data_IF_792805625396
#
_entry.id   IF_792805625396
#
_cell.length_a   1.000
_cell.length_b   1.000
_cell.length_c   1.000
_cell.angle_alpha   90.00
_cell.angle_beta   90.00
_cell.angle_gamma   90.00
#
_symmetry.space_group_name_H-M   'P 1'
#
loop_
_entity.id
_entity.type
_entity.pdbx_description
1 polymer ?
#
# COMPACT_ATOMS: atom_id res chain seq x y z
N UNK A 1 6.84 27.46 -28.53
CA UNK A 1 6.87 26.37 -28.02
C UNK A 1 7.13 26.28 -26.86
N UNK A 2 6.34 26.16 -25.82
CA UNK A 2 6.76 26.38 -24.06
C UNK A 2 6.33 24.67 -24.01
N UNK A 3 7.07 24.14 -23.06
CA UNK A 3 7.05 22.86 -22.36
C UNK A 3 6.20 23.07 -21.30
N UNK A 4 4.85 22.59 -20.96
CA UNK A 4 4.47 22.27 -19.79
C UNK A 4 5.31 21.45 -18.86
N UNK A 5 5.77 22.18 -17.95
CA UNK A 5 6.24 21.39 -16.70
C UNK A 5 5.24 20.88 -16.14
N UNK A 6 5.39 19.27 -16.53
CA UNK A 6 4.74 18.30 -15.47
C UNK A 6 4.91 18.52 -14.14
N UNK A 7 4.32 18.98 -13.55
CA UNK A 7 3.83 19.27 -12.04
C UNK A 7 4.38 18.08 -11.31
N UNK A 8 5.43 17.53 -10.87
CA UNK A 8 5.99 16.28 -10.45
C UNK A 8 4.84 16.42 -8.96
N UNK A 9 3.92 15.66 -8.80
CA UNK A 9 3.08 15.51 -7.69
C UNK A 9 4.04 14.82 -6.69
N UNK A 10 3.71 15.79 -5.53
CA UNK A 10 5.27 15.43 -4.41
C UNK A 10 4.91 14.02 -4.34
N UNK A 11 5.78 12.97 -4.65
CA UNK A 11 6.00 11.39 -4.74
C UNK A 11 5.92 10.74 -3.15
N UNK A 12 4.41 10.68 -3.13
CA UNK A 12 4.56 10.14 -1.49
C UNK A 12 5.31 9.17 -1.52
N UNK A 13 6.85 8.48 -0.41
CA UNK A 13 7.61 8.07 -0.58
C UNK A 13 7.52 6.48 -0.81
N UNK A 14 6.09 5.67 -0.72
CA UNK A 14 6.20 4.30 -0.99
C UNK A 14 5.20 3.80 -1.99
N UNK A 15 4.40 5.34 -2.90
CA UNK A 15 3.84 5.41 -4.20
C UNK A 15 4.56 4.98 -5.22
N UNK A 16 4.20 3.90 -6.12
CA UNK A 16 5.22 3.75 -7.06
C UNK A 16 4.94 4.68 -8.32
N UNK A 17 5.87 4.96 -8.89
CA UNK A 17 5.33 5.89 -10.14
C UNK A 17 4.38 5.38 -11.42
N UNK A 18 3.58 6.21 -11.52
CA UNK A 18 1.98 5.85 -11.88
C UNK A 18 2.14 6.65 -13.37
N UNK A 19 1.07 6.52 -14.03
CA UNK A 19 0.32 7.43 -15.02
C UNK A 19 -0.82 7.72 -14.66
N UNK A 20 -0.81 9.38 -14.32
CA UNK A 20 -2.08 9.27 -13.64
C UNK A 20 -3.50 9.29 -15.03
N UNK A 21 -4.40 8.75 -14.93
CA UNK A 21 -6.15 7.83 -14.86
C UNK A 21 -7.03 8.78 -15.73
N UNK A 22 -7.24 8.95 -16.84
CA UNK A 22 -7.75 9.65 -17.40
C UNK A 22 -9.42 9.65 -16.99
N UNK A 23 -10.11 10.52 -17.88
CA UNK A 23 -11.54 11.05 -17.50
C UNK A 23 -12.25 9.76 -17.89
N UNK A 24 -12.11 8.59 -18.86
CA UNK A 24 -12.54 7.51 -19.77
C UNK A 24 -12.30 6.36 -18.42
N UNK A 25 -11.23 6.44 -17.84
CA UNK A 25 -11.41 5.44 -16.18
C UNK A 25 -12.19 5.58 -15.59
N UNK A 26 -12.13 6.74 -15.24
CA UNK A 26 -12.90 6.82 -13.98
C UNK A 26 -15.03 6.85 -14.82
N UNK A 27 -14.77 7.28 -15.75
CA UNK A 27 -16.32 6.99 -16.22
C UNK A 27 -16.34 4.88 -16.29
N UNK A 28 -15.36 4.23 -16.87
CA UNK A 28 -15.65 3.02 -16.66
C UNK A 28 -15.92 2.18 -15.38
N UNK A 29 -15.17 3.03 -14.45
CA UNK A 29 -15.24 2.34 -13.05
C UNK A 29 -16.57 2.81 -12.47
N UNK A 30 -17.08 3.91 -12.39
CA UNK A 30 -18.40 4.64 -12.09
C UNK A 30 -19.30 3.64 -12.83
N UNK A 31 -19.55 3.69 -14.06
CA UNK A 31 -20.63 2.84 -14.79
C UNK A 31 -20.57 1.24 -14.34
N UNK A 32 -19.40 0.87 -14.30
CA UNK A 32 -19.65 -0.82 -13.42
C UNK A 32 -19.96 -0.55 -12.10
N UNK A 33 -19.40 0.27 -11.33
CA UNK A 33 -20.33 0.31 -9.54
C UNK A 33 -22.09 0.57 -9.74
N UNK A 34 -22.36 1.14 -10.53
CA UNK A 34 -23.64 1.76 -10.62
C UNK A 34 -24.62 0.47 -11.37
N UNK A 35 -24.16 -0.64 -11.97
CA UNK A 35 -24.52 -1.77 -12.74
C UNK A 35 -24.93 -2.70 -11.66
N UNK A 36 -23.76 -2.91 -10.67
CA UNK A 36 -24.12 -3.86 -9.57
C UNK A 36 -24.10 -3.53 -8.20
N UNK A 37 -25.41 -3.76 -7.75
CA UNK A 37 -25.78 -3.45 -6.70
C UNK A 37 -25.19 -4.77 -5.06
N UNK A 38 -24.04 -5.62 -5.65
CA UNK A 38 -23.23 -6.48 -4.27
C UNK A 38 -22.26 -6.86 -5.14
N UNK A 39 -20.66 -6.11 -4.48
CA UNK A 39 -19.63 -6.05 -4.66
C UNK A 39 -18.65 -6.34 -3.60
N UNK A 40 -17.75 -7.16 -4.08
CA UNK A 40 -16.77 -7.38 -2.92
C UNK A 40 -15.27 -7.09 -3.03
N UNK A 41 -15.30 -5.77 -2.28
CA UNK A 41 -13.33 -5.37 -2.09
C UNK A 41 -12.49 -6.29 -1.73
N UNK A 42 -11.89 -6.50 -2.53
CA UNK A 42 -10.56 -7.08 -2.35
C UNK A 42 -9.45 -6.13 -2.48
N UNK A 43 -8.48 -5.91 -1.43
CA UNK A 43 -7.35 -4.82 -1.05
C UNK A 43 -6.07 -5.87 -1.12
N UNK A 44 -4.77 -4.97 -1.32
CA UNK A 44 -3.62 -5.45 -0.84
C UNK A 44 -2.71 -4.38 -0.02
N UNK A 45 -1.80 -4.60 -0.15
CA UNK A 45 -0.44 -3.81 0.31
C UNK A 45 -0.47 -2.26 -0.24
N UNK A 46 -1.14 -1.94 -1.60
CA UNK A 46 -0.97 -1.13 -2.37
C UNK A 46 -2.19 0.25 -1.65
N UNK A 47 -2.82 -0.75 -1.30
CA UNK A 47 -4.04 0.85 -0.41
C UNK A 47 -3.19 1.44 0.24
N UNK A 48 -2.53 0.93 1.69
CA UNK A 48 -1.79 2.09 2.09
C UNK A 48 -0.30 2.75 2.12
N UNK A 49 -0.10 2.40 0.94
CA UNK A 49 1.18 3.25 0.36
C UNK A 49 1.25 4.70 0.27
N UNK A 50 -0.06 5.12 0.43
CA UNK A 50 -0.34 6.82 0.64
C UNK A 50 -0.64 6.78 2.09
N UNK A 51 -0.61 5.73 2.65
CA UNK A 51 -0.75 6.13 4.26
C UNK A 51 0.73 5.97 4.86
N UNK A 52 1.66 5.60 3.87
CA UNK A 52 3.29 5.59 4.51
C UNK A 52 3.81 4.27 4.53
N UNK A 53 2.88 3.64 4.59
CA UNK A 53 3.04 2.23 4.47
C UNK A 53 3.76 1.29 3.34
N UNK A 54 5.18 0.84 3.50
CA UNK A 54 5.17 0.37 1.98
C UNK A 54 4.99 -0.82 1.61
N UNK A 55 4.41 -1.24 0.33
CA UNK A 55 3.90 -2.44 -0.34
C UNK A 55 5.72 -3.08 -0.45
N UNK A 56 5.12 -4.76 -1.02
CA UNK A 56 5.96 -5.38 -1.12
C UNK A 56 6.83 -5.61 -2.11
N UNK A 57 6.03 -5.10 -3.39
CA UNK A 57 6.72 -5.21 -4.96
C UNK A 57 6.53 -4.35 -5.69
N UNK A 58 6.27 -3.10 -5.38
CA UNK A 58 6.37 -2.11 -6.60
C UNK A 58 7.68 -1.65 -6.84
N UNK A 59 7.86 -1.56 -8.21
CA UNK A 59 9.33 -1.11 -8.94
C UNK A 59 9.72 -0.14 -7.75
N UNK A 60 11.02 -0.08 -7.76
CA UNK A 60 11.66 1.13 -7.27
C UNK A 60 11.67 1.37 -5.62
N UNK A 61 10.18 1.22 -4.88
CA UNK A 61 9.91 1.88 -3.89
C UNK A 61 9.07 0.09 -2.80
N UNK A 62 9.12 -0.72 -3.62
CA UNK A 62 8.57 -1.91 -2.88
C UNK A 62 10.15 -2.53 -2.06
N UNK A 63 9.44 -3.18 -0.75
CA UNK A 63 10.30 -3.74 0.13
C UNK A 63 10.80 -4.62 -0.30
N UNK A 64 10.68 -5.45 -1.12
CA UNK A 64 11.45 -6.50 -2.00
C UNK A 64 12.28 -5.82 -3.28
N UNK A 65 12.30 -4.93 -3.46
CA UNK A 65 12.97 -4.10 -4.44
C UNK A 65 14.12 -3.38 -3.74
N UNK A 66 14.21 -2.92 -2.69
CA UNK A 66 14.63 -2.24 -1.77
C UNK A 66 15.72 -2.45 -0.55
N UNK A 67 15.29 -3.79 -0.80
CA UNK A 67 16.09 -4.88 0.58
C UNK A 67 15.92 -5.74 0.23
N UNK A 68 17.13 -6.69 0.66
CA UNK A 68 17.49 -7.56 0.65
C UNK A 68 16.50 -9.08 2.07
N UNK A 69 15.86 -7.55 2.66
CA UNK A 69 14.76 -8.48 3.87
C UNK A 69 14.12 -9.52 3.11
N UNK A 70 14.27 -11.04 3.57
CA UNK A 70 13.77 -12.58 3.41
C UNK A 70 12.58 -12.09 4.75
N UNK A 71 11.05 -12.37 4.65
CA UNK A 71 10.18 -12.95 5.25
C UNK A 71 10.78 -13.86 6.40
N UNK A 72 10.14 -13.79 7.47
CA UNK A 72 10.87 -14.78 8.34
C UNK A 72 9.33 -16.00 7.96
N UNK A 73 9.87 -17.45 8.01
CA UNK A 73 9.08 -18.12 7.97
C UNK A 73 8.41 -18.92 8.75
N UNK A 74 7.19 -19.18 8.80
CA UNK A 74 6.56 -19.69 9.70
C UNK A 74 7.11 -20.59 10.79
N UNK A 75 8.06 -22.05 9.99
CA UNK A 75 8.75 -22.82 10.41
C UNK A 75 9.57 -22.79 11.51
N UNK A 76 10.64 -21.26 10.96
CA UNK A 76 11.80 -21.35 11.72
C UNK A 76 11.49 -20.14 12.62
N UNK A 77 10.32 -19.82 12.92
CA UNK A 77 9.85 -18.96 13.87
C UNK A 77 9.23 -19.77 15.23
N UNK A 78 8.91 -20.98 14.77
CA UNK A 78 8.57 -21.93 15.74
C UNK A 78 9.69 -22.70 16.13
N UNK A 79 10.13 -23.27 15.60
CA UNK A 79 11.39 -23.98 15.50
C UNK A 79 12.59 -23.45 16.60
N UNK A 80 12.78 -22.27 15.95
CA UNK A 80 14.14 -21.48 16.83
C UNK A 80 13.95 -20.37 17.81
N UNK A 81 14.38 -20.23 18.86
CA UNK A 81 14.34 -19.56 19.85
C UNK A 81 14.18 -18.25 19.62
N UNK A 82 15.82 -18.56 19.32
CA UNK A 82 16.87 -16.91 18.63
C UNK A 82 16.23 -16.08 17.60
N UNK A 83 15.19 -16.76 16.84
CA UNK A 83 14.02 -16.18 15.66
C UNK A 83 13.42 -15.37 15.63
N UNK A 84 12.55 -16.09 16.94
CA UNK A 84 11.29 -15.12 17.71
C UNK A 84 12.23 -14.35 18.35
N UNK A 85 13.03 -14.50 19.36
CA UNK A 85 13.73 -12.96 19.67
C UNK A 85 13.99 -11.72 18.96
N UNK A 86 14.39 -12.29 17.85
CA UNK A 86 14.59 -11.56 16.55
C UNK A 86 14.00 -10.80 16.25
N UNK A 87 12.69 -11.49 15.91
CA UNK A 87 11.46 -10.88 15.48
C UNK A 87 10.71 -10.24 16.36
N UNK A 88 10.39 -10.57 17.69
CA UNK A 88 10.04 -9.42 18.47
C UNK A 88 10.67 -7.98 19.11
N UNK A 89 12.12 -8.40 18.99
CA UNK A 89 12.53 -6.85 19.57
C UNK A 89 12.61 -5.99 17.97
N UNK A 90 12.64 -6.59 16.92
CA UNK A 90 11.96 -5.96 15.69
C UNK A 90 11.13 -5.35 15.78
N UNK A 91 9.45 -6.01 15.81
CA UNK A 91 8.74 -5.51 16.14
C UNK A 91 8.30 -4.41 17.31
N UNK A 92 9.21 -4.64 18.38
CA UNK A 92 8.68 -3.76 19.23
C UNK A 92 9.36 -2.75 19.37
N UNK A 93 10.74 -2.86 18.41
CA UNK A 93 11.00 -1.30 17.97
C UNK A 93 10.56 -0.38 16.81
N UNK A 94 9.93 -1.45 16.10
CA UNK A 94 9.08 -0.52 14.90
C UNK A 94 7.46 -0.43 15.40
N UNK A 95 7.19 -0.96 16.81
CA UNK A 95 5.79 -0.67 16.87
C UNK A 95 5.21 0.82 16.99
N UNK A 96 5.50 1.52 17.88
CA UNK A 96 5.42 2.57 18.10
C UNK A 96 4.76 3.93 16.94
N UNK A 97 5.65 3.67 15.46
CA UNK A 97 5.02 4.52 14.55
C UNK A 97 4.40 3.77 13.51
N UNK A 98 4.82 2.06 13.58
CA UNK A 98 3.56 1.37 13.02
C UNK A 98 1.84 1.41 13.74
N UNK A 99 1.79 1.67 14.69
CA UNK A 99 0.63 1.76 15.35
C UNK A 99 0.27 3.49 14.77
N UNK A 100 0.99 4.02 15.21
CA UNK A 100 0.24 5.48 14.86
C UNK A 100 -0.22 5.68 13.48
N UNK A 101 0.00 5.12 12.31
CA UNK A 101 -0.31 4.92 11.01
C UNK A 101 -2.11 5.08 10.69
N UNK A 102 -2.09 6.35 9.92
CA UNK A 102 -3.87 6.57 10.34
C UNK A 102 -4.24 6.42 8.15
N UNK A 103 -5.86 5.68 8.29
CA UNK A 103 -6.10 5.44 7.05
C UNK A 103 -6.20 6.97 6.07
N UNK A 104 -6.04 5.77 4.82
CA UNK A 104 -5.85 7.41 3.64
C UNK A 104 -7.21 7.47 2.88
N UNK A 105 -7.38 8.05 1.92
CA UNK A 105 -8.50 8.75 1.28
C UNK A 105 -9.17 7.38 0.65
N UNK A 106 -8.48 6.48 0.29
CA UNK A 106 -8.96 5.30 -0.73
C UNK A 106 -9.71 4.08 0.82
N UNK A 107 -9.16 3.94 1.78
CA UNK A 107 -9.81 3.59 3.16
C UNK A 107 -11.66 3.78 3.21
N UNK A 108 -11.24 5.41 3.55
CA UNK A 108 -12.33 6.33 3.58
C UNK A 108 -13.67 6.08 2.79
N UNK A 109 -13.28 6.21 1.46
CA UNK A 109 -14.00 6.04 0.42
C UNK A 109 -14.27 4.69 0.24
N UNK A 110 -13.54 3.74 0.58
CA UNK A 110 -14.39 2.21 0.57
C UNK A 110 -15.30 2.19 1.81
N UNK A 111 -15.15 2.60 3.38
CA UNK A 111 -16.22 2.72 4.35
C UNK A 111 -17.36 3.39 3.71
N UNK A 112 -17.09 4.37 2.80
CA UNK A 112 -18.43 5.20 2.66
C UNK A 112 -19.35 4.42 1.68
N UNK A 113 -18.56 2.94 0.78
CA UNK A 113 -19.21 2.51 -0.27
C UNK A 113 -20.20 1.02 0.44
N UNK A 114 -19.61 1.06 1.54
CA UNK A 114 -20.15 -0.04 2.84
C UNK A 114 -21.56 0.03 3.26
N UNK A 115 -22.18 1.59 3.55
CA UNK A 115 -23.33 1.86 3.81
C UNK A 115 -24.37 2.10 2.77
#
# INVERSE_FOLDING_TARGET
MYLVQKKIIRQIAFVPAYKPPDQKDFKKLRDFLLRHNKFLILTGAGISTESGIPDYRSEEVGLYARSNHKPIQYQEFVKYPKVRQRYWARNFVGWPRFSSIKPNATHNAIRELEK
#
